data_IF_600965572136
#
_entry.id   IF_600965572136
#
_cell.length_a   1.000
_cell.length_b   1.000
_cell.length_c   1.000
_cell.angle_alpha   90.00
_cell.angle_beta   90.00
_cell.angle_gamma   90.00
#
_symmetry.space_group_name_H-M   'P 1'
#
loop_
_entity.id
_entity.type
_entity.pdbx_description
1 polymer ?
#
# COMPACT_ATOMS: atom_id res chain seq x y z
N UNK A 1 13.83 13.39 -4.08
CA UNK A 1 12.56 13.89 -3.04
C UNK A 1 12.58 15.13 -2.05
N UNK A 2 13.46 15.06 -1.09
CA UNK A 2 13.50 16.38 -0.05
C UNK A 2 14.92 17.27 -0.95
N UNK A 3 15.72 17.16 -1.34
CA UNK A 3 16.96 17.88 -2.16
C UNK A 3 15.74 18.57 -3.26
N UNK A 4 14.75 17.86 -3.81
CA UNK A 4 13.93 18.72 -4.94
C UNK A 4 12.70 19.52 -4.44
N UNK A 5 12.92 19.28 -2.68
CA UNK A 5 11.11 19.77 -2.36
C UNK A 5 9.92 19.42 -2.35
N UNK A 6 10.56 17.86 -2.65
CA UNK A 6 8.88 16.98 -2.92
C UNK A 6 8.33 16.92 -1.69
N UNK A 7 7.14 17.46 -1.25
CA UNK A 7 6.59 16.92 -0.29
C UNK A 7 5.36 15.81 -0.49
N UNK A 8 4.68 15.78 -1.84
CA UNK A 8 3.85 14.17 -2.23
C UNK A 8 4.14 13.19 -2.80
N UNK A 9 3.90 12.06 -2.84
CA UNK A 9 4.44 10.77 -3.44
C UNK A 9 2.40 10.37 -4.12
N UNK A 10 2.79 9.88 -5.25
CA UNK A 10 2.20 8.68 -5.61
C UNK A 10 2.60 7.62 -5.83
N UNK A 11 2.02 6.22 -5.49
CA UNK A 11 2.67 5.06 -5.17
C UNK A 11 1.83 4.17 -6.45
N UNK A 12 2.13 3.20 -7.22
CA UNK A 12 1.83 2.21 -7.83
C UNK A 12 2.68 1.21 -7.75
N UNK A 13 1.65 0.09 -8.24
CA UNK A 13 2.62 -1.07 -8.19
C UNK A 13 2.71 -2.38 -7.93
N UNK A 14 2.88 -3.14 -7.45
CA UNK A 14 3.32 -4.74 -6.89
C UNK A 14 4.31 -4.87 -5.82
N UNK A 15 3.50 -5.87 -5.07
CA UNK A 15 2.69 -6.15 -4.32
C UNK A 15 1.55 -5.03 -3.48
N UNK A 16 0.71 -5.07 -3.58
CA UNK A 16 -0.69 -4.11 -2.67
C UNK A 16 -0.19 -4.27 -1.19
N UNK A 17 -0.36 -5.65 -0.69
CA UNK A 17 0.06 -5.76 0.71
C UNK A 17 1.76 -6.36 1.25
N UNK A 18 2.46 -5.53 0.78
CA UNK A 18 3.97 -5.87 0.60
C UNK A 18 5.29 -4.47 0.27
N UNK A 19 5.65 -4.24 -1.09
CA UNK A 19 6.34 -3.74 -1.55
C UNK A 19 6.02 -2.19 -1.02
N UNK A 20 4.48 -2.20 -1.41
CA UNK A 20 3.61 -0.88 -1.61
C UNK A 20 2.83 -0.53 -0.38
N UNK A 21 2.39 -1.09 0.25
CA UNK A 21 1.77 -1.08 1.86
C UNK A 21 3.33 -0.84 2.41
N UNK A 22 4.90 -1.49 2.35
CA UNK A 22 5.98 -1.28 3.37
C UNK A 22 5.87 0.46 3.09
N UNK A 23 6.06 0.59 1.44
CA UNK A 23 6.65 1.95 0.99
C UNK A 23 5.74 2.88 1.15
N UNK A 24 4.44 3.10 1.16
CA UNK A 24 2.92 3.68 1.97
C UNK A 24 3.70 4.42 3.15
N UNK A 25 3.43 3.31 4.20
CA UNK A 25 4.13 3.66 5.76
C UNK A 25 4.91 4.05 5.60
N UNK A 26 6.32 3.70 5.24
CA UNK A 26 7.71 4.72 4.93
C UNK A 26 7.42 6.31 5.01
N UNK A 27 6.95 6.36 3.56
CA UNK A 27 6.57 7.29 3.37
C UNK A 27 5.82 8.58 4.18
N UNK A 28 4.83 7.93 4.83
CA UNK A 28 3.75 8.47 5.78
C UNK A 28 4.80 8.77 6.66
N UNK A 29 5.27 8.16 7.30
CA UNK A 29 6.07 8.40 8.51
C UNK A 29 7.29 8.88 8.54
N UNK A 30 7.62 9.20 7.41
CA UNK A 30 8.77 10.53 7.05
C UNK A 30 8.17 11.56 6.77
N UNK A 31 6.75 11.76 6.91
CA UNK A 31 5.82 12.90 6.55
C UNK A 31 6.04 13.59 5.58
N UNK A 32 5.80 12.54 4.43
CA UNK A 32 5.54 12.26 2.86
C UNK A 32 3.61 12.74 2.66
N UNK A 33 3.22 13.57 2.27
CA UNK A 33 1.83 12.94 1.54
C UNK A 33 1.51 12.22 0.61
N UNK A 34 1.27 10.84 1.24
CA UNK A 34 1.37 9.55 0.45
C UNK A 34 -0.31 8.82 0.20
N UNK A 35 -0.02 8.96 -1.65
CA UNK A 35 -1.44 8.48 -2.03
C UNK A 35 -1.34 7.62 -2.67
N UNK A 36 -2.11 6.00 -2.81
CA UNK A 36 -1.65 4.99 -3.05
C UNK A 36 -2.99 4.80 -4.38
N UNK A 37 -2.50 4.65 -5.48
CA UNK A 37 -3.46 4.76 -6.79
C UNK A 37 -4.06 3.25 -6.65
N UNK A 38 -4.99 2.96 -5.85
CA UNK A 38 -5.12 1.55 -5.89
C UNK A 38 -6.10 0.81 -7.29
N UNK A 39 -6.22 1.53 -8.32
CA UNK A 39 -6.66 0.55 -9.92
C UNK A 39 -5.10 0.58 -10.14
N UNK A 40 -3.80 1.48 -9.90
CA UNK A 40 -2.63 0.69 -10.01
C UNK A 40 -1.94 -0.08 -9.97
N UNK A 41 -2.32 -0.67 -8.55
CA UNK A 41 -1.71 -1.15 -8.10
C UNK A 41 -2.46 -2.97 -7.90
N UNK A 42 -1.95 -3.96 -7.81
CA UNK A 42 -2.67 -5.38 -7.68
C UNK A 42 -1.48 -5.97 -6.90
N UNK A 43 -2.28 -7.47 -6.14
CA UNK A 43 -1.78 -8.29 -5.35
C UNK A 43 -2.36 -9.91 -5.55
N UNK A 44 -1.96 -10.88 -4.95
CA UNK A 44 -2.21 -12.29 -5.68
C UNK A 44 -2.95 -12.88 -4.12
N UNK A 45 -3.86 -13.72 -4.38
CA UNK A 45 -4.68 -14.69 -3.36
C UNK A 45 -3.75 -14.99 -2.57
N UNK A 46 -3.71 -15.23 -1.41
CA UNK A 46 -2.89 -15.95 -0.27
C UNK A 46 -3.29 -16.53 0.89
N UNK A 47 -2.86 -17.71 1.46
CA UNK A 47 -3.67 -18.08 2.90
C UNK A 47 -3.07 -17.09 3.73
N UNK A 48 -4.60 -16.98 4.52
CA UNK A 48 -4.07 -16.31 6.18
C UNK A 48 -3.56 -16.75 6.99
N UNK A 49 -3.00 -16.45 8.67
CA UNK A 49 -2.35 -17.35 9.13
C UNK A 49 -2.90 -18.23 9.62
N UNK A 50 -4.43 -18.81 9.06
CA UNK A 50 -5.35 -19.84 10.18
C UNK A 50 -5.46 -20.75 8.74
N UNK A 51 -4.95 -20.34 7.37
CA UNK A 51 -4.53 -21.18 6.50
C UNK A 51 -5.88 -20.91 5.65
N UNK A 52 -6.67 -20.24 5.73
CA UNK A 52 -7.90 -19.32 5.12
C UNK A 52 -7.33 -18.89 3.91
N UNK A 53 -7.99 -19.46 2.51
CA UNK A 53 -7.72 -18.57 1.45
C UNK A 53 -8.56 -17.77 1.18
N UNK A 54 -7.74 -16.77 1.06
CA UNK A 54 -8.09 -15.15 0.60
C UNK A 54 -7.75 -14.38 -0.41
N UNK A 55 -8.98 -13.96 -0.93
CA UNK A 55 -8.60 -13.51 -2.92
C UNK A 55 -7.52 -12.47 -3.17
N UNK A 56 -7.34 -12.37 -4.49
CA UNK A 56 -6.25 -11.25 -4.23
C UNK A 56 -7.41 -9.92 -3.53
N UNK A 57 -8.49 -9.80 -4.12
CA UNK A 57 -9.31 -8.83 -3.82
C UNK A 57 -9.33 -8.43 -2.22
N UNK A 58 -9.61 -9.63 -1.80
CA UNK A 58 -9.77 -9.70 -0.61
C UNK A 58 -8.28 -8.54 0.17
N UNK A 59 -7.49 -9.03 0.07
CA UNK A 59 -6.02 -9.24 0.09
C UNK A 59 -5.61 -7.95 0.04
N UNK A 60 -5.85 -7.46 -0.79
CA UNK A 60 -5.62 -5.78 -1.85
C UNK A 60 -6.41 -4.56 -0.88
N UNK A 61 -8.05 -4.62 -0.89
CA UNK A 61 -9.09 -4.69 0.14
C UNK A 61 -8.28 -4.08 1.46
N UNK A 62 -8.32 -4.96 2.11
CA UNK A 62 -7.22 -5.44 3.52
C UNK A 62 -6.38 -3.75 4.08
N UNK A 63 -5.14 -4.19 2.87
CA UNK A 63 -4.31 -3.38 2.67
C UNK A 63 -4.35 -1.83 2.51
N UNK A 64 -5.59 -2.19 1.49
CA UNK A 64 -5.76 -0.48 1.48
C UNK A 64 -6.75 0.09 2.53
N UNK A 65 -7.50 -0.76 3.06
CA UNK A 65 -8.08 0.07 4.20
C UNK A 65 -7.18 0.46 5.41
N UNK A 66 -6.16 -0.67 5.41
CA UNK A 66 -4.69 -0.43 6.69
C UNK A 66 -4.36 0.76 6.36
N UNK A 67 -4.41 1.66 5.14
CA UNK A 67 -3.49 2.59 4.85
C UNK A 67 -4.14 3.78 4.98
N UNK A 68 -5.78 3.62 4.35
CA UNK A 68 -6.95 4.41 4.62
C UNK A 68 -6.89 5.37 5.90
N UNK A 69 -6.22 6.64 5.51
CA UNK A 69 -6.89 7.80 6.62
C UNK A 69 -5.54 7.61 7.52
N UNK A 70 -4.70 6.81 7.85
CA UNK A 70 -3.02 6.65 8.88
C UNK A 70 -2.18 7.47 7.94
N UNK A 71 -2.15 7.43 6.52
CA UNK A 71 -0.86 7.91 5.99
C UNK A 71 -1.29 8.94 4.79
#
# INVERSE_FOLDING_TARGET
LRSDGIGQVVIVGVITNNSVESTARSGGNLGFDVLVAHDACFTFDQQDFFGTPRSAEDVHAMSLANLHGEY
#
